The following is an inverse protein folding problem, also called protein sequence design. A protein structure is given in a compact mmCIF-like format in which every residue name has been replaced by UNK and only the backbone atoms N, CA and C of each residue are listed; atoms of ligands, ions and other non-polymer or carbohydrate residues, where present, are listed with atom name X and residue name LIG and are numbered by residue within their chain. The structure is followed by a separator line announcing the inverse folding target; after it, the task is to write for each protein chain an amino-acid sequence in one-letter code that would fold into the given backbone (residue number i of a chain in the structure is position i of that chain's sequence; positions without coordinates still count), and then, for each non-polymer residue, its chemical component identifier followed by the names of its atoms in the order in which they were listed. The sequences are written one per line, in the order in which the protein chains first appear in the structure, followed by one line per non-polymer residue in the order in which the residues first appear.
data_IF_160396223345
#
_entry.id   IF_160396223345
#
_cell.length_a   1.000
_cell.length_b   1.000
_cell.length_c   1.000
_cell.angle_alpha   90.00
_cell.angle_beta   90.00
_cell.angle_gamma   90.00
#
_symmetry.space_group_name_H-M   'P 1'
#
loop_
_entity.id
_entity.type
_entity.pdbx_description
1 polymer ?
#
# COMPACT_ATOMS: atom_id res chain seq x y z
N UNK A 1 -40.22 -8.51 12.56
CA UNK A 1 -38.73 -8.62 12.64
C UNK A 1 -38.04 -7.40 12.74
N UNK A 2 -36.99 -7.54 13.44
CA UNK A 2 -35.88 -6.83 13.75
C UNK A 2 -35.75 -6.23 12.73
N UNK A 3 -36.33 -5.02 11.98
CA UNK A 3 -35.37 -4.13 10.98
C UNK A 3 -33.85 -3.49 10.90
N UNK A 4 -33.99 -2.77 12.64
CA UNK A 4 -33.00 -2.11 12.51
C UNK A 4 -32.16 -3.00 12.73
N UNK A 5 -31.70 -4.28 13.35
CA UNK A 5 -30.72 -4.90 13.41
C UNK A 5 -29.96 -5.72 11.76
N UNK A 6 -30.85 -5.65 11.01
CA UNK A 6 -30.54 -5.81 9.93
C UNK A 6 -30.07 -4.70 9.29
N UNK A 7 -30.63 -3.34 9.27
CA UNK A 7 -30.00 -2.50 8.70
C UNK A 7 -28.44 -2.37 9.21
N UNK A 8 -28.55 -2.22 10.56
CA UNK A 8 -27.18 -1.97 10.94
C UNK A 8 -26.23 -2.84 11.30
N UNK A 9 -26.89 -4.21 10.49
CA UNK A 9 -25.60 -5.25 10.44
C UNK A 9 -25.47 -5.47 8.82
N UNK A 10 -25.80 -4.85 7.86
CA UNK A 10 -26.17 -4.94 6.18
C UNK A 10 -24.72 -3.00 6.23
N UNK A 11 -25.17 -2.13 6.76
CA UNK A 11 -24.65 -1.08 6.97
C UNK A 11 -22.88 -1.90 7.33
N UNK A 12 -22.70 -2.38 8.59
CA UNK A 12 -21.27 -2.49 9.07
C UNK A 12 -20.84 -3.29 8.21
N UNK A 13 -20.86 -4.32 7.97
CA UNK A 13 -20.68 -5.41 6.74
C UNK A 13 -19.94 -4.04 5.09
N UNK A 14 -21.26 -3.79 4.37
CA UNK A 14 -20.82 -3.12 3.94
C UNK A 14 -19.70 -2.01 3.76
N UNK A 15 -19.67 -1.40 5.03
CA UNK A 15 -18.74 -0.45 5.33
C UNK A 15 -17.50 -0.81 5.16
N UNK A 16 -17.17 -2.16 6.23
CA UNK A 16 -15.96 -2.91 6.48
C UNK A 16 -15.50 -3.15 4.78
N UNK A 17 -16.63 -3.83 4.04
CA UNK A 17 -16.45 -4.46 2.83
C UNK A 17 -15.46 -3.19 1.80
N UNK A 18 -16.52 -1.77 1.73
CA UNK A 18 -16.26 -0.95 1.36
C UNK A 18 -14.55 -0.39 1.09
N UNK A 19 -14.50 -0.14 2.38
CA UNK A 19 -13.04 0.15 2.79
C UNK A 19 -11.58 -0.97 2.79
N UNK A 20 -12.10 -2.04 3.18
CA UNK A 20 -11.30 -3.35 2.75
C UNK A 20 -11.19 -3.16 0.81
N UNK A 21 -11.92 -3.27 0.08
CA UNK A 21 -11.75 -3.10 -0.86
C UNK A 21 -10.85 -1.62 -1.84
N UNK A 22 -11.18 -0.56 -1.14
CA UNK A 22 -10.69 0.62 -1.05
C UNK A 22 -9.26 0.29 -1.49
N UNK A 23 -8.70 -0.23 0.08
CA UNK A 23 -7.22 -0.18 0.06
C UNK A 23 -6.54 -1.21 -0.86
N UNK A 24 -7.60 -2.54 -1.56
CA UNK A 24 -7.14 -3.35 -2.06
C UNK A 24 -6.77 -3.26 -3.49
N UNK A 25 -7.80 -1.82 -3.87
CA UNK A 25 -7.96 -0.86 -5.08
C UNK A 25 -6.18 -0.30 -5.13
N UNK A 26 -6.36 0.67 -3.86
CA UNK A 26 -4.81 1.70 -3.67
C UNK A 26 -3.67 0.94 -4.10
N UNK A 27 -3.76 -0.65 -3.28
CA UNK A 27 -2.45 -1.49 -3.21
C UNK A 27 -2.08 -1.98 -5.10
N UNK A 28 -3.33 -2.63 -5.37
CA UNK A 28 -3.01 -2.97 -7.03
C UNK A 28 -3.08 -1.93 -7.86
N UNK A 29 -3.32 -0.72 -7.68
CA UNK A 29 -3.07 -0.19 -8.51
C UNK A 29 -1.74 1.17 -8.18
N UNK A 30 -1.73 1.17 -7.31
CA UNK A 30 -0.47 2.60 -7.19
C UNK A 30 0.92 1.59 -7.41
N UNK A 31 1.57 2.70 -8.69
CA UNK A 31 2.66 2.02 -9.28
C UNK A 31 4.17 1.39 -7.85
N UNK A 32 4.85 0.66 -7.97
CA UNK A 32 6.23 1.26 -7.25
C UNK A 32 6.63 2.14 -7.47
N UNK A 33 7.04 2.37 -6.15
CA UNK A 33 7.52 3.83 -5.87
C UNK A 33 9.12 3.73 -6.26
N UNK A 34 9.58 4.59 -7.41
CA UNK A 34 10.85 4.49 -7.54
C UNK A 34 11.66 4.39 -6.22
N UNK A 35 12.32 3.35 -6.00
CA UNK A 35 13.36 3.79 -4.95
C UNK A 35 14.61 4.16 -5.15
N UNK A 36 15.12 5.65 -4.29
CA UNK A 36 16.52 5.63 -4.80
C UNK A 36 17.84 5.02 -4.69
N UNK A 37 18.47 4.91 -5.73
CA UNK A 37 19.30 4.27 -6.23
C UNK A 37 20.08 3.76 -5.01
N UNK A 38 19.79 2.46 -4.25
CA UNK A 38 21.04 2.67 -3.03
C UNK A 38 22.46 2.24 -3.31
N UNK A 39 22.72 2.32 -4.86
CA UNK A 39 24.55 2.26 -5.15
C UNK A 39 24.91 3.82 -5.67
N UNK A 40 23.96 4.97 -5.51
CA UNK A 40 24.30 5.94 -6.02
C UNK A 40 25.32 6.89 -5.11
N UNK A 41 25.51 6.29 -3.83
CA UNK A 41 26.81 6.65 -3.12
C UNK A 41 27.66 6.11 -2.74
N UNK A 42 27.47 4.64 -3.53
CA UNK A 42 28.69 4.05 -3.50
C UNK A 42 29.55 3.81 -5.15
N UNK A 43 29.45 4.63 -5.63
CA UNK A 43 29.90 5.15 -6.83
C UNK A 43 31.03 5.99 -7.06
N UNK A 44 31.47 6.86 -6.08
CA UNK A 44 33.05 6.75 -5.58
C UNK A 44 33.67 6.20 -5.02
N UNK A 45 33.31 4.85 -4.11
CA UNK A 45 34.36 3.94 -3.89
C UNK A 45 35.11 3.04 -4.46
N UNK A 46 34.75 2.89 -6.27
CA UNK A 46 34.90 1.96 -7.05
C UNK A 46 36.53 2.81 -7.73
N UNK A 47 36.88 3.78 -7.05
CA UNK A 47 38.52 4.65 -7.65
C UNK A 47 39.39 3.38 -6.75
N UNK A 48 39.21 2.34 -7.19
CA UNK A 48 40.51 1.74 -6.57
C UNK A 48 41.53 2.14 -6.17
N UNK A 49 41.73 2.22 -4.57
CA UNK A 49 43.28 2.98 -4.36
C UNK A 49 43.86 1.39 -4.74
N UNK A 50 44.64 1.88 -5.67
CA UNK A 50 46.12 1.75 -6.53
C UNK A 50 47.13 2.20 -5.70
N UNK A 51 47.24 1.78 -4.69
CA UNK A 51 48.65 2.06 -4.04
C UNK A 51 49.30 1.03 -3.64
#
# INVERSE_FOLDING_TARGET
MKTEALITMLTAVGTVTAVTGYFFYLVLSTPPKQEPDSYEENDEELVRKND
#
